data_IF_883220488717
#
_entry.id   IF_883220488717
#
_cell.length_a   1.000
_cell.length_b   1.000
_cell.length_c   1.000
_cell.angle_alpha   90.00
_cell.angle_beta   90.00
_cell.angle_gamma   90.00
#
_symmetry.space_group_name_H-M   'P 1'
#
loop_
_entity.id
_entity.type
_entity.pdbx_description
1 polymer ?
#
# COMPACT_ATOMS: atom_id res chain seq x y z
N UNK A 1 -14.84 -20.41 -21.93
CA UNK A 1 -14.14 -20.71 -20.25
C UNK A 1 -13.18 -19.73 -19.69
N UNK A 2 -13.44 -18.73 -19.84
CA UNK A 2 -12.73 -17.71 -19.00
C UNK A 2 -11.62 -17.75 -17.80
N UNK A 3 -10.29 -18.86 -17.85
CA UNK A 3 -9.84 -18.80 -16.76
C UNK A 3 -9.29 -17.21 -16.74
N UNK A 4 -9.59 -16.58 -15.51
CA UNK A 4 -8.76 -15.32 -15.04
C UNK A 4 -7.72 -15.80 -14.12
N UNK A 5 -6.60 -14.84 -13.96
CA UNK A 5 -5.07 -15.44 -13.49
C UNK A 5 -4.77 -13.85 -13.14
N UNK A 6 -4.24 -13.78 -11.47
CA UNK A 6 -3.56 -12.59 -10.90
C UNK A 6 -2.30 -12.91 -11.20
N UNK A 7 -1.33 -11.73 -11.37
CA UNK A 7 0.34 -12.57 -11.32
C UNK A 7 0.20 -11.76 -9.92
N UNK A 8 1.56 -12.53 -9.28
CA UNK A 8 1.98 -12.18 -7.92
C UNK A 8 3.47 -12.69 -8.39
N UNK A 9 4.20 -11.53 -7.34
CA UNK A 9 5.57 -11.56 -7.25
C UNK A 9 5.90 -12.60 -5.69
N UNK A 10 6.15 -13.65 -5.95
CA UNK A 10 6.95 -13.85 -4.63
C UNK A 10 7.84 -12.99 -3.33
N UNK A 11 7.33 -13.75 -2.77
CA UNK A 11 8.30 -12.91 -1.55
C UNK A 11 8.71 -13.55 -0.78
N UNK A 12 9.97 -13.12 0.53
CA UNK A 12 10.62 -14.09 0.84
C UNK A 12 9.88 -15.15 2.07
N UNK A 13 10.27 -16.38 1.37
CA UNK A 13 9.43 -17.21 2.71
C UNK A 13 8.18 -17.62 2.13
N UNK A 14 7.98 -17.22 0.92
CA UNK A 14 6.69 -17.73 -0.09
C UNK A 14 6.99 -19.37 -0.23
N UNK A 15 6.11 -20.44 -0.36
CA UNK A 15 6.21 -21.38 -0.81
C UNK A 15 4.49 -21.66 -1.20
N UNK A 16 4.62 -22.34 -2.78
CA UNK A 16 3.55 -23.20 -3.69
C UNK A 16 3.05 -23.56 -2.75
N UNK A 17 2.69 -23.82 -1.64
CA UNK A 17 1.70 -24.39 -0.84
C UNK A 17 0.87 -23.32 0.09
N UNK A 18 1.54 -22.34 0.95
CA UNK A 18 1.15 -21.18 1.24
C UNK A 18 0.50 -20.08 0.44
N UNK A 19 0.57 -20.19 -0.73
CA UNK A 19 0.14 -19.54 -2.34
C UNK A 19 -1.16 -20.39 -2.44
N UNK A 20 -0.84 -21.26 -2.65
CA UNK A 20 -2.30 -22.11 -3.04
C UNK A 20 -3.27 -22.20 -1.61
N UNK A 21 -2.92 -21.92 -0.84
CA UNK A 21 -3.86 -21.65 1.08
C UNK A 21 -4.38 -20.50 0.50
N UNK A 22 -3.45 -19.87 0.49
CA UNK A 22 -3.69 -18.42 0.65
C UNK A 22 -5.06 -17.59 -0.66
N UNK A 23 -4.43 -18.36 -1.79
CA UNK A 23 -5.35 -18.05 -3.12
C UNK A 23 -6.64 -18.87 -3.32
N UNK A 24 -6.47 -20.53 -3.02
CA UNK A 24 -7.38 -20.97 -3.56
C UNK A 24 -7.84 -21.58 -2.07
N UNK A 25 -7.81 -21.39 -0.81
CA UNK A 25 -8.04 -21.97 0.37
C UNK A 25 -7.61 -23.16 0.66
N UNK A 26 -7.18 -23.75 0.07
CA UNK A 26 -6.47 -25.15 -0.30
C UNK A 26 -4.82 -25.60 -1.18
N UNK A 27 -4.21 -25.51 0.24
CA UNK A 27 -2.78 -25.82 -0.44
C UNK A 27 -2.25 -27.03 -1.58
N UNK A 28 -3.04 -27.96 -0.93
CA UNK A 28 -3.00 -29.43 -2.31
C UNK A 28 -2.96 -29.02 -3.40
N UNK A 29 -3.41 -27.59 -3.63
CA UNK A 29 -3.40 -26.79 -5.57
C UNK A 29 -2.50 -26.26 -5.50
N UNK A 30 -1.29 -26.30 -5.47
CA UNK A 30 0.09 -25.75 -5.41
C UNK A 30 0.13 -26.39 -6.56
N UNK A 31 0.22 -27.45 -7.03
CA UNK A 31 -0.02 -28.06 -8.57
C UNK A 31 -0.45 -27.30 -9.90
N UNK A 32 -1.43 -26.71 -9.69
CA UNK A 32 -2.03 -25.47 -10.73
C UNK A 32 -1.26 -24.44 -10.94
N UNK A 33 -0.56 -23.67 -9.31
CA UNK A 33 0.29 -22.63 -9.71
C UNK A 33 1.50 -23.25 -10.83
N UNK A 34 2.25 -24.57 -9.90
CA UNK A 34 3.33 -24.93 -11.01
C UNK A 34 3.84 -24.98 -12.16
N UNK A 35 2.02 -25.47 -12.39
CA UNK A 35 1.98 -25.92 -13.94
C UNK A 35 1.28 -24.62 -14.80
N UNK A 36 1.05 -23.77 -14.06
CA UNK A 36 0.70 -22.88 -14.72
C UNK A 36 2.19 -21.75 -15.23
N UNK A 37 3.12 -21.99 -14.42
CA UNK A 37 4.42 -20.89 -14.40
C UNK A 37 5.48 -22.48 -15.27
N UNK A 38 5.43 -23.27 -15.74
CA UNK A 38 6.25 -24.24 -16.37
C UNK A 38 7.72 -24.72 -14.67
N UNK A 39 6.83 -24.26 -13.55
CA UNK A 39 7.96 -24.92 -11.94
C UNK A 39 7.86 -26.53 -12.37
N UNK A 40 8.67 -26.70 -11.82
CA UNK A 40 8.96 -28.23 -11.17
C UNK A 40 8.87 -27.99 -9.61
N UNK A 41 8.05 -28.93 -9.56
CA UNK A 41 7.87 -29.03 -7.70
C UNK A 41 9.03 -29.37 -6.93
N UNK A 42 10.10 -29.30 -7.34
CA UNK A 42 11.52 -28.75 -6.87
C UNK A 42 12.20 -27.71 -6.86
N UNK A 43 11.36 -26.57 -7.67
CA UNK A 43 11.98 -25.39 -7.72
C UNK A 43 11.22 -24.37 -6.47
N UNK A 44 12.33 -24.32 -6.01
CA UNK A 44 12.01 -23.33 -5.03
C UNK A 44 11.23 -22.03 -5.26
N UNK A 45 10.42 -20.99 -4.59
CA UNK A 45 10.33 -20.27 -5.47
C UNK A 45 11.01 -18.99 -5.00
N UNK A 46 11.88 -18.04 -6.35
CA UNK A 46 12.91 -17.30 -6.20
C UNK A 46 11.66 -15.93 -5.61
N UNK A 47 11.86 -15.44 -4.34
CA UNK A 47 12.25 -14.29 -3.78
C UNK A 47 12.11 -13.44 -4.68
N UNK A 48 11.00 -12.52 -5.29
CA UNK A 48 10.78 -11.67 -6.57
C UNK A 48 10.41 -11.70 -8.06
N UNK A 49 10.50 -13.40 -8.22
CA UNK A 49 9.94 -13.59 -9.08
C UNK A 49 8.69 -13.47 -9.73
N UNK A 50 7.89 -13.11 -10.23
CA UNK A 50 6.40 -13.15 -11.38
C UNK A 50 5.87 -14.28 -12.04
N UNK A 51 4.64 -14.56 -10.70
CA UNK A 51 4.47 -16.36 -11.11
C UNK A 51 2.76 -15.78 -11.50
N UNK A 52 1.86 -16.70 -12.34
CA UNK A 52 0.44 -16.74 -12.67
C UNK A 52 -0.21 -17.26 -11.66
N UNK A 53 -1.10 -17.20 -11.21
CA UNK A 53 -1.64 -18.08 -10.01
C UNK A 53 -3.43 -17.81 -11.05
N UNK A 54 -3.61 -18.84 -11.36
CA UNK A 54 -4.98 -19.15 -11.96
C UNK A 54 -6.21 -19.45 -11.28
N UNK A 55 -7.09 -18.65 -11.49
CA UNK A 55 -8.24 -18.38 -10.75
C UNK A 55 -9.78 -19.46 -11.40
N UNK A 56 -9.88 -20.33 -10.75
CA UNK A 56 -11.19 -20.75 -11.14
C UNK A 56 -12.25 -19.86 -11.07
N UNK A 57 -13.48 -20.50 -11.23
CA UNK A 57 -15.13 -19.71 -11.07
C UNK A 57 -15.30 -19.94 -9.63
N UNK A 58 -15.07 -20.42 -8.85
CA UNK A 58 -15.22 -20.95 -7.52
C UNK A 58 -14.22 -20.35 -6.62
N UNK A 59 -13.28 -19.84 -7.22
CA UNK A 59 -12.27 -19.54 -6.36
C UNK A 59 -12.33 -17.87 -5.85
N UNK A 60 -13.32 -16.95 -6.40
CA UNK A 60 -13.89 -15.59 -6.13
C UNK A 60 -14.48 -15.37 -4.64
N UNK A 61 -14.46 -16.78 -3.95
CA UNK A 61 -15.17 -16.26 -2.56
C UNK A 61 -14.07 -15.91 -1.13
N UNK A 62 -12.80 -15.85 -1.64
CA UNK A 62 -11.81 -15.77 -0.70
C UNK A 62 -11.39 -14.12 -0.12
N UNK A 63 -11.50 -13.14 -0.95
CA UNK A 63 -11.45 -12.00 -0.41
C UNK A 63 -11.96 -11.56 1.04
N UNK A 64 -11.99 -12.98 2.04
CA UNK A 64 -12.50 -12.62 3.45
C UNK A 64 -11.94 -13.16 4.64
N UNK A 65 -10.75 -13.25 5.25
CA UNK A 65 -9.66 -13.59 5.96
C UNK A 65 -8.77 -12.95 6.19
N UNK A 66 -8.39 -12.23 7.30
CA UNK A 66 -6.83 -11.60 7.49
C UNK A 66 -6.23 -12.75 7.94
N UNK A 67 -5.11 -13.33 7.67
CA UNK A 67 -4.23 -14.28 8.01
C UNK A 67 -3.01 -13.21 9.45
N UNK A 68 -3.03 -14.42 10.26
CA UNK A 68 -1.92 -13.19 11.40
C UNK A 68 -0.41 -13.41 10.87
N UNK A 69 0.17 -12.29 10.85
CA UNK A 69 1.07 -12.18 10.86
C UNK A 69 1.23 -11.57 12.25
N UNK A 70 2.88 -11.38 13.23
CA UNK A 70 3.06 -11.00 14.38
C UNK A 70 2.61 -9.86 14.50
N UNK A 71 2.20 -9.28 15.07
CA UNK A 71 2.37 -7.98 15.55
C UNK A 71 3.11 -6.85 15.41
N UNK A 72 3.28 -6.22 14.94
CA UNK A 72 4.45 -5.02 14.90
C UNK A 72 2.92 -4.25 15.43
N UNK A 73 3.76 -3.58 16.67
CA UNK A 73 2.81 -2.31 17.03
C UNK A 73 1.52 -1.96 16.22
N UNK A 74 0.36 -2.45 16.29
CA UNK A 74 -1.19 -1.88 15.40
C UNK A 74 -1.01 -0.76 16.25
N UNK A 75 -0.73 0.27 15.41
CA UNK A 75 -1.28 1.76 15.48
C UNK A 75 -3.22 1.62 15.52
N UNK A 76 -3.66 1.14 16.77
CA UNK A 76 -4.88 0.32 16.12
C UNK A 76 -6.19 1.65 15.79
N UNK A 77 -6.79 1.05 15.20
CA UNK A 77 -8.02 1.98 14.50
C UNK A 77 -8.38 3.19 15.84
N UNK A 78 -8.11 2.38 17.02
CA UNK A 78 -8.16 3.65 18.28
C UNK A 78 -7.42 3.98 18.64
N UNK A 79 -6.10 4.31 18.20
CA UNK A 79 -5.46 5.42 18.29
C UNK A 79 -5.27 6.14 17.40
N UNK A 80 -6.09 5.95 16.01
CA UNK A 80 -6.87 6.85 15.32
C UNK A 80 -7.81 7.71 15.88
N UNK A 81 -8.85 7.09 16.23
CA UNK A 81 -10.02 7.14 17.13
C UNK A 81 -9.80 8.48 18.35
N UNK A 82 -9.11 8.23 18.84
CA UNK A 82 -8.09 8.98 20.27
C UNK A 82 -7.63 9.72 19.57
N UNK A 83 -6.95 9.64 18.34
CA UNK A 83 -6.32 11.10 17.77
C UNK A 83 -7.19 12.02 16.95
N UNK A 84 -8.07 11.35 16.67
CA UNK A 84 -9.27 12.07 16.17
C UNK A 84 -10.32 13.28 17.49
N UNK A 85 -10.45 12.02 18.27
CA UNK A 85 -11.39 13.14 19.24
C UNK A 85 -10.31 13.65 20.49
N UNK A 86 -8.85 14.00 20.23
CA UNK A 86 -8.56 15.07 20.91
C UNK A 86 -7.85 15.97 19.53
N UNK A 87 -8.34 16.11 18.66
CA UNK A 87 -8.13 17.06 17.15
C UNK A 87 -6.59 17.35 17.16
N UNK A 88 -6.03 16.31 17.25
CA UNK A 88 -3.68 16.22 17.16
C UNK A 88 -3.91 15.79 15.47
N UNK A 89 -2.94 16.09 15.07
CA UNK A 89 -2.49 16.24 13.80
C UNK A 89 -2.76 16.70 12.76
N UNK A 90 -3.84 17.54 12.82
CA UNK A 90 -4.01 18.23 12.25
C UNK A 90 -5.92 17.38 11.64
N UNK A 91 -6.14 16.09 13.01
CA UNK A 91 -7.40 15.82 12.52
C UNK A 91 -8.49 16.10 12.79
N UNK A 92 -9.37 16.06 11.66
CA UNK A 92 -11.06 16.67 11.65
C UNK A 92 -11.75 16.33 11.16
N UNK A 93 -13.05 16.47 10.81
CA UNK A 93 -14.10 16.45 10.04
C UNK A 93 -14.01 15.93 8.63
N UNK A 94 -12.71 16.87 8.27
CA UNK A 94 -12.35 16.59 6.82
C UNK A 94 -11.50 15.58 6.57
N UNK A 95 -10.86 14.62 7.54
CA UNK A 95 -10.07 13.68 7.37
C UNK A 95 -10.55 12.38 6.75
N UNK A 96 -10.16 12.35 5.14
CA UNK A 96 -10.49 10.94 4.55
C UNK A 96 -9.86 9.41 4.95
N UNK A 97 -8.34 10.17 5.42
CA UNK A 97 -7.22 8.29 5.25
C UNK A 97 -6.34 9.06 6.18
N UNK A 98 -5.61 8.08 6.50
CA UNK A 98 -4.44 8.26 7.26
C UNK A 98 -3.78 7.25 7.37
N UNK A 99 -2.29 7.40 7.29
CA UNK A 99 -0.97 6.16 7.35
C UNK A 99 0.09 6.40 7.99
N UNK A 100 0.94 5.50 8.16
CA UNK A 100 2.26 5.54 9.27
C UNK A 100 3.20 4.92 7.83
N UNK A 101 4.04 5.74 7.99
CA UNK A 101 5.30 6.10 7.26
C UNK A 101 6.85 5.97 7.68
N UNK A 102 7.29 5.11 7.55
CA UNK A 102 9.00 5.54 7.86
C UNK A 102 9.71 5.93 6.77
N UNK A 103 9.38 7.25 6.69
CA UNK A 103 10.15 8.14 5.53
C UNK A 103 11.85 8.23 5.88
N UNK A 104 12.12 8.36 6.50
CA UNK A 104 14.05 8.70 7.47
C UNK A 104 13.85 8.30 8.80
N UNK A 105 14.12 6.85 8.79
CA UNK A 105 14.53 5.72 10.37
C UNK A 105 15.55 6.68 11.40
N UNK A 106 16.76 7.35 10.90
CA UNK A 106 17.09 7.86 11.88
C UNK A 106 16.55 9.28 12.26
N UNK A 107 15.88 9.57 11.62
CA UNK A 107 15.19 11.29 12.43
C UNK A 107 13.62 10.67 12.91
N UNK A 108 13.04 9.17 12.16
CA UNK A 108 11.76 9.47 12.31
C UNK A 108 11.60 7.70 12.99
N UNK A 109 12.58 7.23 14.07
CA UNK A 109 12.60 6.48 14.66
C UNK A 109 11.36 5.59 15.23
N UNK A 110 10.21 6.05 15.38
CA UNK A 110 8.66 5.58 15.47
C UNK A 110 7.61 6.25 14.31
N UNK A 111 8.46 6.13 13.10
CA UNK A 111 7.66 7.03 12.06
C UNK A 111 7.12 8.22 11.86
N UNK A 112 6.56 8.43 10.74
CA UNK A 112 5.79 10.14 10.12
C UNK A 112 4.35 9.30 10.06
N UNK A 113 3.40 10.18 10.53
CA UNK A 113 2.47 9.82 10.33
C UNK A 113 1.49 10.88 9.17
N UNK A 114 1.18 10.20 7.97
CA UNK A 114 0.50 11.09 6.96
C UNK A 114 -0.71 10.78 6.94
N UNK A 115 -1.56 12.53 7.24
CA UNK A 115 -2.98 12.62 7.40
C UNK A 115 -3.52 13.38 5.88
N UNK A 116 -4.61 12.28 5.42
CA UNK A 116 -5.35 12.96 4.02
C UNK A 116 -6.25 13.95 4.14
N UNK A 117 -6.54 15.26 3.86
CA UNK A 117 -7.82 15.35 4.52
C UNK A 117 -8.45 16.21 3.15
N UNK A 118 -9.67 16.13 2.80
CA UNK A 118 -10.32 16.97 1.49
C UNK A 118 -11.31 18.73 2.08
N UNK A 119 -10.84 19.12 1.63
CA UNK A 119 -11.51 20.74 1.51
C UNK A 119 -12.40 20.74 1.22
N UNK A 120 -13.34 21.71 1.25
CA UNK A 120 -14.82 22.08 0.80
C UNK A 120 -14.82 22.04 -0.66
N UNK A 121 -13.71 22.70 -1.25
CA UNK A 121 -13.65 22.52 -2.78
C UNK A 121 -13.17 21.54 -3.26
N UNK A 122 -13.56 20.01 -2.75
CA UNK A 122 -12.98 19.00 -3.69
C UNK A 122 -11.66 19.13 -3.77
N UNK A 123 -10.42 19.59 -2.94
CA UNK A 123 -9.28 19.49 -2.93
C UNK A 123 -8.43 18.69 -1.83
N UNK A 124 -7.66 17.84 -2.06
CA UNK A 124 -6.93 16.70 -1.09
C UNK A 124 -5.64 17.32 -0.64
N UNK A 125 -5.18 17.56 0.56
CA UNK A 125 -3.81 17.85 1.48
C UNK A 125 -3.89 16.76 1.73
N UNK A 126 -2.28 16.24 1.55
CA UNK A 126 -1.60 15.62 2.17
C UNK A 126 -0.84 15.90 3.46
N UNK A 127 -0.84 15.65 4.98
CA UNK A 127 -0.21 16.75 5.81
C UNK A 127 1.16 15.48 6.77
N UNK A 128 2.19 15.29 6.54
CA UNK A 128 2.79 14.97 7.32
C UNK A 128 3.27 15.29 8.65
N UNK A 129 3.31 14.57 9.55
CA UNK A 129 3.74 14.61 10.52
C UNK A 129 4.57 13.77 11.48
N UNK A 130 5.63 14.37 12.80
CA UNK A 130 6.26 13.66 13.35
C UNK A 130 5.67 12.29 14.43
N UNK A 131 5.26 11.12 14.67
CA UNK A 131 4.59 10.60 14.60
C UNK A 131 4.84 10.03 17.06
N UNK A 132 5.92 10.76 16.64
CA UNK A 132 6.25 10.99 18.53
C UNK A 132 5.88 12.14 19.06
N UNK A 133 6.02 13.30 17.81
CA UNK A 133 5.25 14.58 18.30
C UNK A 133 3.64 14.51 18.93
N UNK A 134 3.69 15.79 19.76
CA UNK A 134 2.21 15.36 20.63
C UNK A 134 1.04 16.25 19.53
N UNK A 135 0.86 16.26 18.63
CA UNK A 135 0.02 16.97 17.48
C UNK A 135 -0.14 17.68 17.20
N UNK A 136 0.36 18.41 18.08
CA UNK A 136 0.15 20.19 17.94
C UNK A 136 0.97 21.31 16.99
N UNK A 137 1.85 20.85 17.04
CA UNK A 137 3.05 20.65 15.98
C UNK A 137 2.46 21.06 14.23
N UNK A 138 3.26 22.00 13.85
CA UNK A 138 3.18 22.32 12.32
C UNK A 138 3.62 21.15 11.49
N UNK A 139 3.27 20.58 10.41
CA UNK A 139 3.55 19.68 9.67
C UNK A 139 4.69 19.32 9.33
N UNK A 140 5.53 18.34 9.05
CA UNK A 140 7.34 18.51 8.94
C UNK A 140 6.89 18.64 7.02
N UNK A 141 5.88 17.98 6.18
CA UNK A 141 5.93 18.25 4.75
C UNK A 141 4.18 18.54 4.40
N UNK A 142 4.09 19.39 3.61
CA UNK A 142 2.66 19.32 2.94
C UNK A 142 2.78 18.90 1.89
N UNK A 143 1.45 18.27 1.14
CA UNK A 143 1.22 17.89 -0.48
C UNK A 143 0.02 18.38 -0.65
N UNK A 144 -0.02 19.50 -2.07
CA UNK A 144 -1.84 19.68 -2.28
C UNK A 144 -1.85 19.11 -3.67
N UNK A 145 -3.21 18.22 -3.29
CA UNK A 145 -3.37 17.39 -4.58
C UNK A 145 -4.25 18.66 -5.89
N UNK A 146 -4.24 18.35 -7.41
CA UNK A 146 -4.78 18.78 -8.01
C UNK A 146 -6.38 19.26 -7.65
N UNK A 147 -6.74 19.65 -8.24
CA UNK A 147 -8.36 20.38 -7.66
C UNK A 147 -8.98 19.17 -8.64
N UNK A 148 -10.29 18.66 -7.87
CA UNK A 148 -11.34 18.31 -8.41
C UNK A 148 -10.53 16.30 -8.65
N UNK A 149 -9.77 16.03 -8.41
CA UNK A 149 -9.43 14.79 -7.53
C UNK A 149 -9.70 13.80 -6.42
N UNK A 150 -10.24 12.87 -6.25
CA UNK A 150 -10.99 12.51 -5.14
C UNK A 150 -9.53 11.44 -4.63
N UNK A 151 -9.44 11.48 -3.48
CA UNK A 151 -8.14 10.09 -3.03
C UNK A 151 -9.68 9.07 -2.38
N UNK A 152 -8.96 8.06 -2.92
CA UNK A 152 -9.71 6.93 -3.11
C UNK A 152 -9.16 6.02 -1.50
N UNK A 153 -7.80 5.86 -1.84
CA UNK A 153 -6.65 5.23 -0.72
C UNK A 153 -5.39 5.73 -0.60
N UNK A 154 -5.11 5.66 0.52
CA UNK A 154 -3.60 6.14 1.05
C UNK A 154 -2.48 4.62 1.45
N UNK A 155 -1.65 4.33 1.35
CA UNK A 155 -0.99 3.18 1.81
C UNK A 155 0.32 3.72 1.83
N UNK A 156 1.31 3.47 3.09
CA UNK A 156 2.80 3.57 3.03
C UNK A 156 3.37 1.95 3.27
N UNK A 157 4.21 2.07 1.94
CA UNK A 157 5.11 0.56 1.60
C UNK A 157 6.30 1.17 1.45
N UNK A 158 7.31 0.30 1.83
CA UNK A 158 8.84 0.16 1.32
C UNK A 158 8.74 -0.50 -0.11
N UNK A 159 8.12 0.45 -0.96
CA UNK A 159 8.48 0.32 -2.45
C UNK A 159 9.71 -0.38 -3.00
N UNK A 160 10.52 0.38 -3.20
CA UNK A 160 11.51 0.43 -3.88
C UNK A 160 12.55 -0.72 -2.81
N UNK A 161 12.43 -1.01 -1.58
CA UNK A 161 13.07 -1.86 -1.07
C UNK A 161 14.31 -1.54 -0.25
N UNK A 162 14.28 -0.07 -0.17
CA UNK A 162 15.24 0.50 0.54
C UNK A 162 15.12 0.66 2.34
N UNK A 163 14.18 0.00 2.31
CA UNK A 163 13.46 0.25 3.58
C UNK A 163 12.68 1.69 4.25
N UNK A 164 12.73 2.02 3.40
CA UNK A 164 11.83 4.01 3.75
C UNK A 164 10.80 3.82 3.10
N UNK A 165 9.66 3.67 3.73
CA UNK A 165 8.28 3.81 3.57
C UNK A 165 7.91 4.97 2.53
N UNK A 166 7.04 4.57 1.32
CA UNK A 166 6.78 5.85 -0.05
C UNK A 166 5.38 5.71 0.68
N UNK A 167 4.99 7.18 0.37
CA UNK A 167 3.25 7.32 0.82
C UNK A 167 2.62 7.15 -0.83
N UNK A 168 1.91 5.56 -1.22
CA UNK A 168 0.98 5.19 -2.08
C UNK A 168 -0.20 5.84 -1.78
N UNK A 169 -1.16 6.55 -3.39
CA UNK A 169 -2.32 6.79 -3.49
C UNK A 169 -3.17 7.15 -4.58
N UNK A 170 -4.34 6.03 -4.65
CA UNK A 170 -5.30 6.14 -5.35
C UNK A 170 -6.24 6.72 -5.59
N UNK A 171 -6.52 7.36 -6.62
CA UNK A 171 -6.71 8.68 -6.74
C UNK A 171 -8.01 8.14 -8.02
N UNK A 172 -9.29 9.35 -8.09
CA UNK A 172 -10.30 9.21 -9.18
C UNK A 172 -10.42 10.27 -10.10
N UNK A 173 -10.13 10.41 -11.22
CA UNK A 173 -10.03 11.46 -12.10
C UNK A 173 -11.49 11.48 -12.96
N UNK A 174 -13.02 12.04 -12.55
CA UNK A 174 -13.82 11.42 -13.31
C UNK A 174 -14.42 10.63 -13.41
N UNK A 175 -15.46 9.72 -14.57
CA UNK A 175 -16.06 8.94 -14.34
C UNK A 175 -15.68 7.32 -15.12
N UNK A 176 -14.44 6.85 -14.85
CA UNK A 176 -14.07 5.44 -14.58
C UNK A 176 -12.47 6.24 -14.66
N UNK A 177 -11.48 6.55 -14.39
CA UNK A 177 -10.22 6.92 -14.61
C UNK A 177 -9.78 7.15 -13.21
N UNK A 178 -8.81 5.90 -12.83
CA UNK A 178 -7.89 5.87 -11.43
C UNK A 178 -6.76 6.36 -11.88
N UNK A 179 -6.18 7.50 -11.18
CA UNK A 179 -4.51 7.87 -11.15
C UNK A 179 -3.83 7.44 -9.80
N UNK A 180 -2.53 6.48 -10.00
CA UNK A 180 -1.79 6.36 -8.16
C UNK A 180 -0.63 7.07 -8.67
N UNK A 181 -0.25 7.38 -7.24
CA UNK A 181 0.50 8.28 -6.66
C UNK A 181 1.96 7.69 -5.67
N UNK A 182 3.07 8.02 -6.43
CA UNK A 182 4.25 7.41 -4.90
C UNK A 182 4.63 8.81 -4.62
N UNK A 183 4.67 9.38 -3.58
CA UNK A 183 5.42 10.22 -2.91
C UNK A 183 5.85 9.59 -2.28
N UNK A 184 7.53 10.63 -1.85
CA UNK A 184 8.55 10.55 -1.05
C UNK A 184 8.83 11.59 -0.28
N UNK A 185 9.02 11.78 0.77
CA UNK A 185 9.44 13.02 1.59
C UNK A 185 11.25 13.10 1.34
N UNK A 186 11.60 14.01 0.39
CA UNK A 186 12.84 14.33 0.23
C UNK A 186 12.96 15.91 0.49
N UNK A 187 13.91 16.07 1.30
CA UNK A 187 14.37 17.69 1.74
C UNK A 187 13.32 18.10 2.87
N UNK A 188 12.84 17.89 3.07
CA UNK A 188 11.61 18.07 4.21
C UNK A 188 10.08 18.76 2.90
N UNK A 189 10.02 18.27 1.76
CA UNK A 189 8.97 18.15 1.50
C UNK A 189 8.52 16.71 0.42
N UNK A 190 7.34 16.49 0.46
CA UNK A 190 6.86 15.26 0.24
C UNK A 190 6.39 15.58 -1.53
N UNK A 191 7.48 14.93 -2.51
CA UNK A 191 7.60 14.66 -3.90
C UNK A 191 6.71 13.67 -4.44
N UNK A 192 6.12 14.12 -5.16
CA UNK A 192 5.35 12.77 -6.52
C UNK A 192 6.71 12.22 -7.14
N UNK A 193 7.02 11.30 -7.10
CA UNK A 193 8.27 10.48 -7.57
C UNK A 193 7.40 9.46 -9.03
N UNK A 194 6.54 8.98 -8.54
CA UNK A 194 5.53 8.23 -9.49
C UNK A 194 4.29 8.33 -9.88
N UNK A 195 4.11 8.84 -11.12
CA UNK A 195 2.55 8.75 -11.59
C UNK A 195 2.16 8.03 -12.50
N UNK A 196 1.03 6.78 -12.26
CA UNK A 196 0.44 5.88 -13.30
C UNK A 196 -1.22 6.00 -13.63
N UNK A 197 -1.92 6.13 -14.63
CA UNK A 197 -3.11 5.58 -14.97
C UNK A 197 -3.89 4.37 -14.81
N UNK A 198 -2.33 3.09 -14.71
CA UNK A 198 -2.36 2.31 -14.06
C UNK A 198 -2.26 1.66 -12.72
N UNK A 199 -1.74 0.04 -12.52
CA UNK A 199 -0.97 0.06 -10.63
C UNK A 199 0.46 0.60 -10.88
N UNK A 200 0.79 1.55 -9.88
CA UNK A 200 2.30 2.24 -9.97
C UNK A 200 3.13 1.74 -9.33
N UNK A 201 2.78 0.22 -8.70
CA UNK A 201 3.33 -0.79 -7.98
C UNK A 201 4.10 -1.35 -8.67
N UNK A 202 3.86 -1.56 -9.75
CA UNK A 202 4.48 -2.78 -10.90
C UNK A 202 5.08 -1.93 -11.84
N UNK A 203 4.73 -0.65 -11.86
CA UNK A 203 5.55 0.53 -12.86
C UNK A 203 7.06 0.85 -12.24
N UNK A 204 6.73 1.08 -10.43
CA UNK A 204 7.69 1.69 -10.07
C UNK A 204 8.56 0.26 -9.82
N UNK A 205 8.10 -0.94 -9.50
CA UNK A 205 9.19 -2.32 -9.55
C UNK A 205 10.16 -2.13 -10.93
N UNK A 206 9.33 -1.77 -11.73
CA UNK A 206 10.35 -1.66 -13.32
C UNK A 206 10.89 -0.92 -13.82
N UNK A 207 11.01 0.24 -12.95
CA UNK A 207 11.36 1.38 -13.09
C UNK A 207 13.41 1.64 -12.40
N UNK A 208 13.30 0.82 -11.08
CA UNK A 208 14.19 0.61 -10.03
C UNK A 208 15.19 -0.64 -10.59
N UNK A 209 14.81 -0.99 -12.07
CA UNK A 209 15.43 -2.05 -12.46
C UNK A 209 17.08 -2.06 -13.09
N UNK A 210 17.78 -0.62 -13.37
CA UNK A 210 19.14 -0.17 -13.86
C UNK A 210 19.60 -0.05 -12.68
#
# INVERSE_FOLDING_TARGET
MNRRAILYRVQNGDTLWGLAERFYGNGRRWNEIARANDLTGADGLIAGAIIKIPLGAQDELAESSPAEEPALPSVTYDAVEEAVTAGKFGLDEDTIDVAMCLVNRERFPSGALCVARQSEQNSVRLSLYDAKAGGDEAPLAIYEAPTGQQLRSLHSEDIDGDGEQEVYTIWHTGQSDCTSRVLKWIKGKLQVVCETPEDPMALMRLRNRD
#
